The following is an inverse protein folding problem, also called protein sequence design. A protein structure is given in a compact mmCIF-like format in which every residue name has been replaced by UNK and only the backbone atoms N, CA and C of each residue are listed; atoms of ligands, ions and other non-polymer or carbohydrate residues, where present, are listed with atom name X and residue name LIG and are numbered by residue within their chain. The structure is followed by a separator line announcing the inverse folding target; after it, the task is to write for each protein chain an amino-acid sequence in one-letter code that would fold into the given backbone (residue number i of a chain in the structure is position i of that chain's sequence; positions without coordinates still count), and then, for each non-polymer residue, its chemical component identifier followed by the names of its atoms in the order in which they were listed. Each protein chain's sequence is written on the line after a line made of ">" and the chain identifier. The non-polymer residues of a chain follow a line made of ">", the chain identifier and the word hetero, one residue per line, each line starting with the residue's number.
data_IF_011293287847
#
_entry.id   IF_011293287847
#
_cell.length_a   1.000
_cell.length_b   1.000
_cell.length_c   1.000
_cell.angle_alpha   90.00
_cell.angle_beta   90.00
_cell.angle_gamma   90.00
#
_symmetry.space_group_name_H-M   'P 1'
#
loop_
_entity.id
_entity.type
_entity.pdbx_description
1 polymer ?
#
# COMPACT_ATOMS: atom_id res chain seq x y z
N UNK A 1 -8.13 0.52 10.58
CA UNK A 1 -7.36 0.60 8.99
C UNK A 1 -6.05 1.20 8.60
N UNK A 2 -6.04 2.33 9.33
CA UNK A 2 -5.09 3.24 8.84
C UNK A 2 -3.43 2.25 9.92
N UNK A 3 -3.45 1.98 10.60
CA UNK A 3 -2.49 1.30 11.42
C UNK A 3 -1.95 -0.14 11.22
N UNK A 4 -3.17 -0.18 10.75
CA UNK A 4 -2.82 -1.79 9.97
C UNK A 4 -1.83 -1.78 8.61
N UNK A 5 -2.20 -0.37 7.35
CA UNK A 5 -2.11 -0.06 6.52
C UNK A 5 -0.10 0.65 6.24
N UNK A 6 -0.16 1.11 7.44
CA UNK A 6 0.81 1.70 7.95
C UNK A 6 1.97 0.57 8.51
N UNK A 7 1.58 -0.57 9.20
CA UNK A 7 2.14 -1.68 8.95
C UNK A 7 3.05 -2.65 7.83
N UNK A 8 1.60 -2.33 7.19
CA UNK A 8 2.13 -2.99 5.90
C UNK A 8 3.12 -2.24 5.42
N UNK A 9 3.15 -0.77 4.95
CA UNK A 9 4.06 -0.39 4.40
C UNK A 9 5.52 -0.27 4.85
N UNK A 10 5.80 -0.60 6.64
CA UNK A 10 6.81 -0.83 7.27
C UNK A 10 7.44 -2.46 6.99
N UNK A 11 7.00 -3.01 6.58
CA UNK A 11 7.22 -4.85 6.10
C UNK A 11 7.97 -4.39 4.82
N UNK A 12 7.64 -3.97 3.72
CA UNK A 12 8.51 -3.38 2.75
C UNK A 12 9.92 -2.63 3.35
N UNK A 13 10.40 -2.13 4.66
CA UNK A 13 11.40 -1.95 4.51
C UNK A 13 12.01 -3.29 4.90
N UNK A 14 11.73 -4.23 5.27
CA UNK A 14 12.24 -5.46 5.39
C UNK A 14 13.06 -5.98 4.58
N UNK A 15 12.46 -5.52 2.93
CA UNK A 15 13.21 -6.44 1.81
C UNK A 15 13.82 -5.82 1.20
N UNK A 16 15.49 -6.41 0.68
CA UNK A 16 16.00 -5.41 0.82
C UNK A 16 16.26 -4.50 -0.64
N UNK A 17 15.54 -5.15 -1.98
CA UNK A 17 15.14 -4.75 -3.36
C UNK A 17 14.35 -3.73 -2.72
N UNK A 18 13.67 -3.49 -1.99
CA UNK A 18 12.24 -2.40 -1.80
C UNK A 18 12.92 -1.40 -0.99
N UNK A 19 13.62 -1.81 0.29
CA UNK A 19 14.73 -0.76 0.88
C UNK A 19 15.47 0.26 0.27
N UNK A 20 16.51 -0.82 -0.62
CA UNK A 20 17.17 0.16 -1.10
C UNK A 20 16.88 1.15 -2.13
N UNK A 21 15.82 0.19 -3.07
CA UNK A 21 15.01 1.36 -3.88
C UNK A 21 14.15 2.92 -2.61
N UNK A 22 13.94 2.38 -1.80
CA UNK A 22 13.04 3.43 -1.13
C UNK A 22 14.29 4.24 -0.30
N UNK A 23 15.47 4.15 -0.32
CA UNK A 23 16.85 4.60 0.48
C UNK A 23 17.02 5.42 -0.83
N UNK A 24 17.21 5.07 -1.90
CA UNK A 24 17.82 5.70 -3.04
C UNK A 24 16.65 7.52 -2.91
N UNK A 25 15.64 6.88 -3.44
CA UNK A 25 14.81 8.40 -3.33
C UNK A 25 14.83 9.10 -2.51
N UNK A 26 15.32 8.96 -0.85
CA UNK A 26 15.51 9.71 0.05
C UNK A 26 14.04 10.15 0.31
N UNK A 27 12.97 9.73 -0.13
CA UNK A 27 11.63 10.68 0.41
C UNK A 27 11.17 10.32 1.64
N UNK A 28 11.88 9.08 2.19
CA UNK A 28 11.69 8.54 3.18
C UNK A 28 12.60 9.09 4.98
N UNK A 29 13.52 9.97 3.93
CA UNK A 29 14.45 10.96 5.07
C UNK A 29 14.03 12.28 4.89
N UNK A 30 13.86 12.88 3.67
CA UNK A 30 14.33 13.91 3.84
C UNK A 30 12.43 14.99 3.69
N UNK A 31 11.70 14.18 3.22
CA UNK A 31 10.69 14.64 2.47
C UNK A 31 9.49 13.42 3.15
N UNK A 32 9.43 13.22 4.59
CA UNK A 32 8.62 12.31 5.36
C UNK A 32 7.00 12.56 5.10
N UNK A 33 6.62 13.59 5.65
CA UNK A 33 5.31 14.27 5.52
C UNK A 33 4.95 14.10 4.21
N UNK A 34 5.60 14.73 3.41
CA UNK A 34 4.78 14.61 1.70
C UNK A 34 4.78 13.25 1.05
N UNK A 35 5.82 12.70 1.54
CA UNK A 35 5.85 11.54 0.90
C UNK A 35 4.65 10.21 1.50
N UNK A 36 4.28 10.95 2.63
CA UNK A 36 3.14 9.63 3.37
C UNK A 36 1.46 10.64 2.84
N UNK A 37 1.63 11.62 2.63
CA UNK A 37 0.56 12.35 2.60
C UNK A 37 0.28 11.86 0.96
N UNK A 38 1.08 11.88 0.05
CA UNK A 38 1.17 11.44 -1.31
C UNK A 38 0.47 9.94 -1.01
N UNK A 39 1.21 9.22 -0.62
CA UNK A 39 0.80 7.77 -0.31
C UNK A 39 -1.14 7.69 0.31
N UNK A 40 -1.16 8.41 1.31
CA UNK A 40 -2.23 8.35 1.49
C UNK A 40 -3.42 8.30 0.28
N UNK A 41 -3.24 10.03 -0.32
CA UNK A 41 -3.91 10.61 -1.44
C UNK A 41 -4.32 9.24 -2.19
N UNK A 42 -3.31 8.95 -3.00
CA UNK A 42 -3.38 7.27 -3.71
C UNK A 42 -4.19 6.60 -3.48
N UNK A 43 -3.61 5.91 -2.46
CA UNK A 43 -4.60 4.52 -1.47
C UNK A 43 -5.79 5.24 -1.47
N UNK A 44 -6.18 6.23 -0.55
CA UNK A 44 -7.85 6.58 -0.45
C UNK A 44 -8.62 6.71 -1.55
N UNK A 45 -8.11 7.40 -3.08
CA UNK A 45 -8.72 7.58 -4.05
C UNK A 45 -9.10 6.65 -4.29
N UNK A 46 -8.22 5.38 -4.79
CA UNK A 46 -8.63 4.11 -5.43
C UNK A 46 -9.76 3.14 -4.49
N UNK A 47 -9.18 3.46 -2.91
CA UNK A 47 -10.02 2.41 -1.97
C UNK A 47 -11.31 3.32 -2.35
N UNK A 48 -11.73 4.65 -1.72
CA UNK A 48 -13.16 5.15 -2.00
C UNK A 48 -13.92 5.70 -3.43
N UNK A 49 -13.21 5.43 -4.40
CA UNK A 49 -13.79 5.64 -5.87
C UNK A 49 -14.36 4.38 -6.39
N UNK A 50 -13.44 3.12 -6.10
CA UNK A 50 -13.21 1.86 -6.38
C UNK A 50 -12.13 2.05 -7.29
N UNK A 51 -11.05 1.17 -7.81
CA UNK A 51 -10.37 1.09 -8.98
C UNK A 51 -10.80 1.16 -10.18
N UNK A 52 -11.95 0.23 -10.33
CA UNK A 52 -12.69 0.37 -11.94
C UNK A 52 -13.40 1.86 -12.29
N UNK A 53 -13.46 2.73 -11.31
CA UNK A 53 -14.37 3.78 -11.74
C UNK A 53 -12.73 4.61 -12.38
N UNK A 54 -13.55 5.84 -13.21
CA UNK A 54 -12.83 6.70 -13.88
C UNK A 54 -11.66 7.39 -12.73
N UNK A 55 -12.40 7.99 -12.26
CA UNK A 55 -11.36 8.42 -11.04
C UNK A 55 -10.04 7.49 -10.43
N UNK A 56 -10.47 6.34 -9.79
CA UNK A 56 -9.80 4.86 -9.52
C UNK A 56 -8.46 4.87 -10.70
N UNK A 57 -8.90 4.33 -11.70
CA UNK A 57 -8.09 4.65 -12.92
C UNK A 57 -7.51 5.42 -13.02
N UNK A 58 -7.50 6.74 -13.18
CA UNK A 58 -6.64 7.44 -13.12
C UNK A 58 -5.72 7.78 -12.24
N UNK A 59 -5.64 7.32 -10.45
CA UNK A 59 -4.73 7.46 -10.21
C UNK A 59 -4.54 6.00 -9.54
N UNK A 60 -4.70 5.27 -10.15
CA UNK A 60 -3.91 3.87 -10.43
C UNK A 60 -2.89 3.94 -11.65
N UNK A 61 -3.08 5.04 -13.34
CA UNK A 61 -2.17 5.32 -13.76
C UNK A 61 -1.11 6.21 -13.18
N UNK A 62 -2.07 6.92 -12.27
CA UNK A 62 -0.44 8.18 -12.05
C UNK A 62 0.66 7.20 -10.97
N UNK A 63 -0.07 5.96 -10.18
CA UNK A 63 0.98 5.18 -9.75
C UNK A 63 1.53 4.53 -10.11
N UNK A 64 1.23 3.89 -10.79
CA UNK A 64 2.33 3.38 -12.36
C UNK A 64 3.06 4.22 -13.01
N UNK A 65 2.61 5.17 -13.30
CA UNK A 65 3.68 6.10 -13.88
C UNK A 65 4.82 6.89 -12.98
N UNK A 66 4.55 7.05 -11.23
CA UNK A 66 5.64 6.46 -10.72
C UNK A 66 6.81 5.68 -10.56
N UNK A 67 5.95 4.71 -10.09
CA UNK A 67 6.38 3.18 -10.16
C UNK A 67 7.22 3.33 -11.45
N UNK A 68 6.75 3.02 -12.51
CA UNK A 68 7.50 2.80 -14.10
C UNK A 68 8.34 4.05 -14.29
N UNK A 69 9.16 5.06 -13.39
CA UNK A 69 10.45 5.27 -13.57
C UNK A 69 11.31 4.42 -12.73
N UNK A 70 10.89 3.59 -12.03
CA UNK A 70 11.96 2.71 -11.69
C UNK A 70 11.52 0.85 -12.10
N UNK A 71 13.10 0.68 -12.16
CA UNK A 71 13.01 -1.23 -12.61
C UNK A 71 12.36 -1.66 -10.96
N UNK A 72 11.14 -2.09 -10.93
CA UNK A 72 10.55 -2.77 -10.06
C UNK A 72 10.26 -4.59 -10.54
N UNK A 73 10.78 -5.18 -9.26
CA UNK A 73 10.43 -6.72 -10.13
C UNK A 73 8.72 -6.68 -9.95
N UNK A 74 8.25 -7.52 -10.47
CA UNK A 74 7.02 -8.30 -10.24
C UNK A 74 6.56 -8.53 -8.99
N UNK A 75 7.59 -9.60 -8.73
CA UNK A 75 7.63 -10.41 -7.04
C UNK A 75 7.60 -9.11 -6.13
N UNK A 76 8.44 -7.51 -6.20
CA UNK A 76 8.52 -6.29 -5.10
C UNK A 76 6.68 -5.81 -5.21
N UNK A 77 6.20 -5.89 -6.72
CA UNK A 77 5.00 -5.24 -6.65
C UNK A 77 4.25 -5.99 -6.15
N UNK A 78 4.14 -7.73 -5.94
CA UNK A 78 3.02 -8.97 -5.30
C UNK A 78 3.59 -8.81 -3.67
N UNK A 79 4.31 -8.62 -4.12
CA UNK A 79 5.12 -8.56 -1.84
C UNK A 79 4.17 -7.25 -1.23
N UNK A 80 4.57 -6.38 -1.97
CA UNK A 80 3.76 -4.70 -1.77
C UNK A 80 2.63 -4.87 -1.31
N UNK A 81 1.88 -5.51 -2.34
CA UNK A 81 -0.06 -5.61 -2.55
C UNK A 81 -0.68 -6.73 -1.96
N UNK A 82 -0.09 -7.88 -1.70
CA UNK A 82 -0.23 -9.12 -0.31
C UNK A 82 -0.39 -8.35 1.33
N UNK A 83 0.56 -6.98 1.48
CA UNK A 83 0.82 -6.97 2.26
C UNK A 83 -0.56 -5.99 2.55
N UNK A 84 -0.85 -5.35 1.47
CA UNK A 84 -1.91 -3.98 1.67
C UNK A 84 -3.45 -5.41 1.78
N UNK A 85 -2.87 -6.15 1.23
CA UNK A 85 -4.76 -7.13 1.41
C UNK A 85 -4.44 -8.37 2.51
N UNK A 86 -3.50 -8.97 3.38
CA UNK A 86 -3.64 -9.44 4.54
C UNK A 86 -3.54 -9.07 5.73
N UNK A 87 -2.43 -7.62 6.04
CA UNK A 87 -2.55 -7.11 6.99
C UNK A 87 -3.26 -6.64 7.72
N UNK A 88 -4.02 -6.14 6.54
CA UNK A 88 -5.53 -5.43 7.38
C UNK A 88 -6.80 -6.51 7.85
N UNK A 89 -6.97 -8.00 7.11
CA UNK A 89 -7.33 -9.04 7.98
C UNK A 89 -7.01 -9.28 8.96
N UNK A 90 -5.94 -9.67 9.23
CA UNK A 90 -4.80 -10.17 10.34
C UNK A 90 -4.85 -8.79 11.34
N UNK A 91 -4.67 -7.48 11.19
CA UNK A 91 -4.81 -7.23 12.10
C UNK A 91 -6.02 -6.49 13.00
N UNK A 92 -7.25 -7.02 12.23
CA UNK A 92 -8.79 -7.17 12.48
C UNK A 92 -9.27 -7.95 13.74
N UNK A 93 -9.14 -9.28 12.94
CA UNK A 93 -8.76 -10.74 13.42
C UNK A 93 -8.15 -10.67 14.91
N UNK A 94 -6.85 -10.06 14.89
CA UNK A 94 -5.86 -9.57 16.50
C UNK A 94 -6.25 -8.95 17.50
N UNK A 95 -6.89 -7.38 16.77
CA UNK A 95 -7.18 -6.95 17.79
C UNK A 95 -8.54 -5.59 17.76
N UNK A 96 -9.22 -6.00 16.61
CA UNK A 96 -10.36 -5.56 16.57
C UNK A 96 -11.05 -6.27 17.16
N UNK A 97 -12.51 -5.64 17.65
CA UNK A 97 -13.62 -5.88 18.70
C UNK A 97 -14.47 -7.67 18.18
N UNK A 98 -14.03 -8.50 17.23
CA UNK A 98 -14.20 -9.21 17.02
C UNK A 98 -13.37 -9.70 15.81
N UNK A 99 -13.32 -11.05 15.10
CA UNK A 99 -13.01 -11.24 13.89
C UNK A 99 -13.95 -11.26 12.84
N UNK A 100 -12.95 -11.57 11.90
CA UNK A 100 -13.82 -11.11 10.71
C UNK A 100 -14.55 -12.30 9.88
N UNK A 101 -15.62 -12.22 9.52
CA UNK A 101 -16.60 -13.64 8.79
C UNK A 101 -15.93 -13.51 7.49
N UNK A 102 -15.83 -14.89 7.07
CA UNK A 102 -15.51 -15.34 5.87
C UNK A 102 -16.00 -14.65 4.63
N UNK A 103 -17.56 -13.86 4.57
CA UNK A 103 -17.61 -13.27 3.52
C UNK A 103 -16.64 -11.74 3.40
N UNK A 104 -16.50 -11.30 4.73
CA UNK A 104 -15.91 -10.51 4.70
C UNK A 104 -14.40 -10.16 4.51
N UNK A 105 -13.57 -11.47 4.55
CA UNK A 105 -12.48 -11.96 3.87
C UNK A 105 -12.15 -11.91 2.48
N UNK A 106 -13.62 -12.24 2.10
CA UNK A 106 -13.76 -12.73 0.59
C UNK A 106 -13.59 -11.11 -0.26
N UNK A 107 -14.16 -10.32 0.38
CA UNK A 107 -14.55 -9.05 -0.08
C UNK A 107 -13.35 -8.12 -0.10
N UNK A 108 -11.93 -8.53 0.33
CA UNK A 108 -10.96 -7.57 0.76
C UNK A 108 -10.22 -7.63 -0.78
#
# INVERSE_FOLDING_TARGET
>A
MTRALELALFRTFAVPSIARLLDQTRQFTDDTQRRYDDTAIIINEILLNGYDSGRGRDFVKRMNRIHGQYQISNEDFLYTLSTFIFEPVRWIDRFGWRQTYPNEREAF
#
